data_IF_421914929461
#
_entry.id   IF_421914929461
#
_cell.length_a   1.000
_cell.length_b   1.000
_cell.length_c   1.000
_cell.angle_alpha   90.00
_cell.angle_beta   90.00
_cell.angle_gamma   90.00
#
_symmetry.space_group_name_H-M   'P 1'
#
loop_
_entity.id
_entity.type
_entity.pdbx_description
1 polymer ?
#
# COMPACT_ATOMS: atom_id res chain seq x y z
N UNK A 1 28.86 -26.71 1.66
CA UNK A 1 28.49 -25.39 2.64
C UNK A 1 29.10 -24.16 2.52
N UNK A 2 28.93 -23.28 1.44
CA UNK A 2 29.75 -22.57 0.58
C UNK A 2 29.44 -21.25 1.87
N UNK A 3 30.27 -20.79 2.89
CA UNK A 3 30.62 -19.59 3.84
C UNK A 3 30.89 -18.31 2.67
N UNK A 4 29.48 -17.63 2.45
CA UNK A 4 29.61 -16.67 2.50
C UNK A 4 30.34 -15.23 2.67
N UNK A 5 31.92 -15.52 3.12
CA UNK A 5 32.43 -14.30 3.99
C UNK A 5 31.76 -12.82 3.07
N UNK A 6 31.88 -12.10 3.85
CA UNK A 6 30.77 -10.99 3.90
C UNK A 6 31.87 -10.06 2.82
N UNK A 7 31.19 -9.94 1.53
CA UNK A 7 31.27 -8.71 0.80
C UNK A 7 30.23 -7.75 0.26
N UNK A 8 29.77 -7.00 0.76
CA UNK A 8 28.94 -5.87 0.86
C UNK A 8 27.36 -6.49 0.87
N UNK A 9 26.94 -7.34 1.42
CA UNK A 9 25.48 -7.54 1.88
C UNK A 9 24.74 -7.09 3.21
N UNK A 10 24.04 -5.60 2.96
CA UNK A 10 23.72 -5.09 3.69
C UNK A 10 22.41 -5.96 4.13
N UNK A 11 22.57 -5.97 5.80
CA UNK A 11 21.73 -6.91 6.38
C UNK A 11 19.91 -6.69 6.06
N UNK A 12 18.92 -7.05 6.06
CA UNK A 12 17.73 -6.81 5.86
C UNK A 12 17.22 -6.50 6.79
N UNK A 13 16.46 -5.81 6.89
CA UNK A 13 15.87 -4.40 8.16
C UNK A 13 14.46 -4.95 8.20
N UNK A 14 13.67 -5.83 8.62
CA UNK A 14 12.35 -6.03 8.47
C UNK A 14 11.20 -5.88 9.66
N UNK A 15 10.46 -4.78 9.68
CA UNK A 15 10.07 -4.78 10.52
C UNK A 15 8.37 -5.26 10.41
N UNK A 16 7.48 -5.76 11.51
CA UNK A 16 6.32 -6.26 11.24
C UNK A 16 5.41 -5.17 12.28
N UNK A 17 4.13 -5.17 12.33
CA UNK A 17 3.41 -4.34 12.25
C UNK A 17 1.74 -5.09 12.47
N UNK A 18 1.64 -5.66 13.43
CA UNK A 18 -0.14 -6.21 13.49
C UNK A 18 -0.82 -5.52 14.11
N UNK A 19 -2.12 -5.77 13.17
CA UNK A 19 -3.45 -4.95 13.53
C UNK A 19 -3.01 -3.59 12.91
N UNK A 20 -2.60 -3.14 11.82
CA UNK A 20 -2.15 -1.37 11.17
C UNK A 20 -3.70 -0.70 10.76
N UNK A 21 -4.52 -1.63 11.37
CA UNK A 21 -5.55 -0.89 11.16
C UNK A 21 -5.77 0.51 12.50
N UNK A 22 -5.35 -0.06 13.48
CA UNK A 22 -5.07 0.80 14.64
C UNK A 22 -4.69 2.02 14.48
N UNK A 23 -3.71 2.28 13.42
CA UNK A 23 -2.85 3.56 13.15
C UNK A 23 -3.71 4.76 12.42
N UNK A 24 -4.00 5.70 12.24
CA UNK A 24 -4.34 6.68 11.88
C UNK A 24 -3.52 6.55 10.01
N UNK A 25 -4.39 7.13 9.29
CA UNK A 25 -4.05 6.93 7.91
C UNK A 25 -2.63 7.82 7.40
N UNK A 26 -2.57 8.97 8.24
CA UNK A 26 -1.25 10.22 8.74
C UNK A 26 -0.19 8.88 9.28
N UNK A 27 -0.49 8.20 10.36
CA UNK A 27 1.40 7.71 10.81
C UNK A 27 1.33 6.45 9.83
N UNK A 28 0.62 5.93 9.13
CA UNK A 28 0.59 5.23 8.48
C UNK A 28 1.63 5.28 6.87
N UNK A 29 0.81 6.42 6.64
CA UNK A 29 1.57 6.95 5.23
C UNK A 29 3.21 7.35 5.82
N UNK A 30 3.61 8.16 7.22
CA UNK A 30 5.03 8.20 7.98
C UNK A 30 5.57 7.38 7.94
N UNK A 31 5.49 5.94 8.21
CA UNK A 31 6.02 4.45 7.90
C UNK A 31 6.32 4.22 7.07
N UNK A 32 5.68 4.41 5.96
CA UNK A 32 6.12 3.79 3.94
C UNK A 32 6.61 4.81 4.30
N UNK A 33 7.05 5.99 4.33
CA UNK A 33 8.11 7.34 4.16
C UNK A 33 9.37 6.55 4.95
N UNK A 34 9.39 6.46 6.41
CA UNK A 34 10.44 6.13 6.86
C UNK A 34 11.25 4.41 6.17
N UNK A 35 10.09 3.37 6.14
CA UNK A 35 10.48 2.38 5.49
C UNK A 35 11.48 2.84 4.08
N UNK A 36 11.21 3.47 3.31
CA UNK A 36 11.55 4.12 2.33
C UNK A 36 12.97 4.18 2.27
N UNK A 37 12.52 5.47 3.29
CA UNK A 37 14.38 6.03 3.47
C UNK A 37 15.37 5.62 4.14
N UNK A 38 14.97 4.40 5.06
CA UNK A 38 15.69 3.33 5.85
C UNK A 38 15.81 2.31 5.18
N UNK A 39 15.55 2.12 3.81
CA UNK A 39 15.29 0.62 3.28
C UNK A 39 15.18 -1.09 4.60
N UNK A 40 13.90 -0.24 4.55
CA UNK A 40 13.88 -1.50 5.77
C UNK A 40 12.05 -1.57 5.16
N UNK A 41 12.46 -3.39 5.21
CA UNK A 41 10.68 -4.37 4.47
C UNK A 41 9.83 -4.18 5.80
N UNK A 42 8.63 -3.98 5.30
CA UNK A 42 7.58 -3.62 6.46
C UNK A 42 6.46 -4.81 5.88
N UNK A 43 5.93 -5.61 6.88
CA UNK A 43 5.14 -6.52 6.58
C UNK A 43 3.58 -6.07 7.79
N UNK A 44 2.95 -5.80 7.61
CA UNK A 44 1.49 -5.53 7.95
C UNK A 44 0.19 -6.26 7.82
N UNK A 45 -0.02 -6.49 9.01
CA UNK A 45 -1.39 -7.54 9.22
C UNK A 45 -2.50 -6.02 9.69
N UNK A 46 -3.23 -6.13 8.33
CA UNK A 46 -4.65 -5.42 8.31
C UNK A 46 -5.68 -5.92 8.01
N UNK A 47 -7.02 -5.55 9.18
CA UNK A 47 -7.99 -6.18 8.67
C UNK A 47 -8.86 -5.58 8.02
N UNK A 48 -8.69 -3.96 7.85
CA UNK A 48 -9.08 -3.41 6.79
C UNK A 48 -7.93 -3.30 5.20
N UNK A 49 -8.73 -3.16 4.17
CA UNK A 49 -8.32 -3.41 2.77
C UNK A 49 -6.76 -2.09 2.72
N UNK A 50 -5.76 -1.91 3.48
CA UNK A 50 -4.78 -1.02 3.45
C UNK A 50 -4.12 -1.39 2.01
N UNK A 51 -4.31 -1.29 0.86
CA UNK A 51 -3.59 -1.38 -0.51
C UNK A 51 -2.82 0.00 -0.86
N UNK A 52 -1.19 -0.41 0.10
CA UNK A 52 -0.24 0.67 -0.53
C UNK A 52 -0.38 0.97 -1.94
N UNK A 53 -0.35 1.50 -2.26
CA UNK A 53 0.01 2.19 -3.70
C UNK A 53 1.43 1.57 -3.84
N UNK A 54 2.71 1.63 -2.94
CA UNK A 54 3.67 1.29 -3.04
C UNK A 54 3.53 -0.29 -2.62
N UNK A 55 3.36 -1.59 -2.72
CA UNK A 55 3.47 -2.91 -2.01
C UNK A 55 2.86 -3.75 -2.98
N UNK A 56 3.14 -5.21 -2.21
CA UNK A 56 2.26 -6.07 -2.14
C UNK A 56 1.23 -6.71 -1.38
N UNK A 57 -0.42 -6.99 -1.42
CA UNK A 57 -1.14 -7.30 -0.68
C UNK A 57 -1.66 -8.92 -0.55
N UNK A 58 -1.45 -8.96 0.33
CA UNK A 58 -2.11 -10.64 0.14
C UNK A 58 -3.23 -10.70 0.52
N UNK A 59 -4.38 -11.15 0.40
CA UNK A 59 -5.59 -11.36 0.85
C UNK A 59 -6.10 -12.74 1.48
N UNK A 60 -6.38 -13.16 2.24
CA UNK A 60 -5.94 -14.54 3.04
C UNK A 60 -7.61 -14.35 3.25
N UNK A 61 -8.48 -15.28 2.86
CA UNK A 61 -9.80 -15.35 2.78
C UNK A 61 -9.72 -17.12 3.74
N UNK A 62 -10.19 -17.22 4.81
CA UNK A 62 -10.28 -18.64 5.47
C UNK A 62 -11.66 -19.02 4.93
N UNK A 63 -11.53 -20.27 4.18
CA UNK A 63 -12.54 -21.18 4.02
C UNK A 63 -12.91 -22.68 4.22
N UNK A 64 -14.29 -23.48 4.76
CA UNK A 64 -14.09 -24.25 5.36
C UNK A 64 -14.56 -25.34 4.77
N UNK A 65 -13.84 -26.49 3.81
CA UNK A 65 -13.91 -27.74 2.93
C UNK A 65 -14.29 -28.98 3.69
N UNK A 66 -15.04 -29.76 3.78
CA UNK A 66 -15.31 -30.91 4.57
C UNK A 66 -14.87 -31.07 6.53
N UNK A 67 -15.04 -30.15 6.69
CA UNK A 67 -14.64 -30.34 7.96
C UNK A 67 -13.20 -29.85 8.15
N UNK A 68 -11.98 -29.62 7.01
CA UNK A 68 -11.30 -29.22 7.26
C UNK A 68 -10.71 -27.46 6.91
N UNK A 69 -9.93 -26.79 7.55
CA UNK A 69 -9.90 -25.29 7.05
C UNK A 69 -8.76 -24.82 6.22
N UNK A 70 -9.32 -24.08 5.21
CA UNK A 70 -8.48 -24.21 4.19
C UNK A 70 -8.14 -22.11 4.19
N UNK A 71 -6.75 -21.91 3.77
CA UNK A 71 -6.57 -20.33 3.85
C UNK A 71 -6.50 -20.10 2.11
N UNK A 72 -7.24 -19.58 1.79
CA UNK A 72 -7.23 -18.91 0.38
C UNK A 72 -6.81 -17.57 -0.21
N UNK A 73 -5.37 -17.55 -0.43
CA UNK A 73 -4.35 -16.42 -0.55
C UNK A 73 -4.37 -15.85 -1.64
N UNK A 74 -4.69 -14.48 -2.23
CA UNK A 74 -4.55 -13.98 -3.22
C UNK A 74 -3.67 -12.76 -3.13
N UNK A 75 -2.85 -12.53 -3.81
CA UNK A 75 -1.57 -11.59 -4.06
C UNK A 75 -2.03 -10.66 -5.26
N UNK A 76 -1.68 -9.04 -4.65
CA UNK A 76 -2.01 -8.15 -5.56
C UNK A 76 -0.57 -7.26 -5.53
N UNK A 77 -0.16 -7.07 -6.45
CA UNK A 77 1.03 -5.74 -6.63
C UNK A 77 0.49 -4.34 -7.31
N UNK A 78 0.69 -3.09 -6.76
CA UNK A 78 0.76 -2.17 -7.49
C UNK A 78 -1.08 -1.56 -7.84
N UNK A 79 -1.86 -2.22 -7.22
CA UNK A 79 -3.01 -1.30 -7.12
C UNK A 79 -3.59 -0.27 -6.52
N UNK A 80 -2.82 0.72 -6.52
CA UNK A 80 -3.49 1.93 -6.52
C UNK A 80 -4.59 2.37 -6.84
N UNK A 81 -6.20 2.51 -6.24
CA UNK A 81 -7.09 3.36 -7.17
C UNK A 81 -6.96 5.03 -7.64
N UNK A 82 -6.63 4.53 -8.52
CA UNK A 82 -6.57 6.30 -9.54
C UNK A 82 -7.40 7.12 -8.42
N UNK A 83 -7.08 7.91 -7.78
CA UNK A 83 -7.61 9.34 -7.34
C UNK A 83 -7.80 10.19 -8.51
N UNK A 84 -9.27 10.40 -8.70
CA UNK A 84 -9.61 10.85 -9.90
C UNK A 84 -8.96 12.06 -9.90
N UNK A 85 -8.20 12.46 -11.05
CA UNK A 85 -7.48 13.84 -10.89
C UNK A 85 -8.54 14.70 -10.79
N UNK A 86 -8.65 16.24 -10.14
CA UNK A 86 -8.96 16.93 -10.47
C UNK A 86 -8.84 18.32 -11.46
N UNK A 87 -9.68 17.66 -12.47
CA UNK A 87 -9.33 18.38 -13.55
C UNK A 87 -9.38 20.06 -13.68
N UNK A 88 -8.16 20.23 -14.49
CA UNK A 88 -7.64 21.35 -14.37
C UNK A 88 -8.58 22.17 -15.27
N UNK A 89 -9.01 23.48 -15.07
CA UNK A 89 -9.81 24.49 -15.71
C UNK A 89 -11.17 24.42 -16.80
N UNK A 90 -11.99 24.34 -16.11
CA UNK A 90 -13.34 24.90 -17.24
C UNK A 90 -13.40 26.41 -17.02
N UNK A 91 -12.61 27.00 -18.12
CA UNK A 91 -12.76 28.11 -18.33
C UNK A 91 -14.02 28.36 -19.01
N UNK A 92 -15.01 29.46 -18.24
CA UNK A 92 -15.99 29.96 -18.28
C UNK A 92 -15.86 31.10 -18.36
N UNK A 93 -15.68 31.61 -19.99
CA UNK A 93 -16.19 33.11 -20.03
C UNK A 93 -17.18 32.98 -20.14
N UNK A 94 -17.74 34.13 -19.06
CA UNK A 94 -19.56 34.31 -19.09
C UNK A 94 -19.45 36.06 -18.81
N UNK A 95 -19.24 37.05 -19.74
CA UNK A 95 -20.84 38.08 -19.53
C UNK A 95 -20.46 38.73 -20.91
N UNK A 96 -22.48 39.09 -21.79
CA UNK A 96 -22.36 39.62 -22.97
C UNK A 96 -22.19 41.26 -22.94
N UNK A 97 -22.29 41.62 -24.00
CA UNK A 97 -22.86 43.01 -24.11
C UNK A 97 -23.08 43.36 -25.67
N UNK A 98 -24.67 43.24 -25.60
CA UNK A 98 -25.15 43.96 -26.96
C UNK A 98 -24.89 45.28 -26.96
N UNK A 99 -24.69 46.22 -27.89
CA UNK A 99 -25.03 47.60 -28.47
C UNK A 99 -25.50 47.63 -29.35
N UNK A 100 -26.88 47.88 -29.60
CA UNK A 100 -27.44 48.71 -30.42
C UNK A 100 -28.64 49.48 -30.06
#
# INVERSE_FOLDING_TARGET
ARRLRGKDISPCRLLFLDEAARLDARSIATLFELCERLQMQLIIAAPENISPEKGTTYKLVRKVFQNTEHVHVVGLRGFAPQLPETLPGTQTEDTPSEAS
#
